data_IF_461949171753
#
_entry.id   IF_461949171753
#
_cell.length_a   1.000
_cell.length_b   1.000
_cell.length_c   1.000
_cell.angle_alpha   90.00
_cell.angle_beta   90.00
_cell.angle_gamma   90.00
#
_symmetry.space_group_name_H-M   'P 1'
#
loop_
_entity.id
_entity.type
_entity.pdbx_description
1 polymer ?
#
# COMPACT_ATOMS: atom_id res chain seq x y z
N UNK A 1 -34.89 40.41 -49.75
CA UNK A 1 -33.01 40.43 -49.39
C UNK A 1 -33.31 39.77 -48.17
N UNK A 2 -34.46 39.94 -47.05
CA UNK A 2 -34.96 39.72 -46.07
C UNK A 2 -35.01 38.15 -45.79
N UNK A 3 -35.56 37.35 -46.66
CA UNK A 3 -35.93 35.91 -46.38
C UNK A 3 -34.48 35.01 -47.48
N UNK A 4 -33.31 35.85 -48.06
CA UNK A 4 -32.40 35.03 -48.04
C UNK A 4 -31.53 35.20 -47.11
N UNK A 5 -31.14 35.66 -46.51
CA UNK A 5 -30.35 35.67 -44.59
C UNK A 5 -30.77 34.62 -43.78
N UNK A 6 -32.50 34.33 -43.78
CA UNK A 6 -32.97 33.61 -42.99
C UNK A 6 -32.82 31.79 -43.39
N UNK A 7 -32.52 31.59 -44.58
CA UNK A 7 -32.12 30.99 -45.12
C UNK A 7 -30.99 29.93 -44.95
N UNK A 8 -30.06 31.02 -44.24
CA UNK A 8 -28.46 31.01 -44.58
C UNK A 8 -27.82 30.26 -42.81
N UNK A 9 -28.60 30.37 -42.22
CA UNK A 9 -28.75 30.25 -40.98
C UNK A 9 -29.23 28.76 -40.19
N UNK A 10 -29.62 27.99 -41.13
CA UNK A 10 -30.25 26.77 -40.72
C UNK A 10 -29.24 25.46 -40.92
N UNK A 11 -28.04 26.06 -41.91
CA UNK A 11 -27.66 24.63 -41.60
C UNK A 11 -26.40 24.05 -40.64
N UNK A 12 -27.46 24.19 -39.44
CA UNK A 12 -26.57 23.51 -38.01
C UNK A 12 -26.22 22.33 -38.54
N UNK A 13 -24.95 22.33 -39.12
CA UNK A 13 -23.63 20.71 -39.14
C UNK A 13 -24.27 20.07 -37.40
N UNK A 14 -25.16 19.26 -37.49
CA UNK A 14 -24.97 18.05 -36.44
C UNK A 14 -23.95 17.33 -36.89
N UNK A 15 -23.06 17.63 -35.85
CA UNK A 15 -21.53 17.17 -35.77
C UNK A 15 -21.85 15.15 -35.77
N UNK A 16 -22.15 14.83 -36.70
CA UNK A 16 -22.09 12.94 -36.20
C UNK A 16 -21.91 12.89 -34.88
N UNK A 17 -22.59 12.47 -33.68
CA UNK A 17 -22.19 11.85 -32.65
C UNK A 17 -21.31 10.61 -32.63
N UNK A 18 -19.92 10.82 -32.72
CA UNK A 18 -19.32 9.51 -32.55
C UNK A 18 -19.94 8.09 -31.80
N UNK A 19 -20.24 7.13 -32.56
CA UNK A 19 -20.88 5.80 -31.28
C UNK A 19 -20.17 6.22 -30.31
N UNK A 20 -20.32 5.47 -29.39
CA UNK A 20 -20.04 5.28 -27.69
C UNK A 20 -18.87 4.31 -28.87
N UNK A 21 -17.39 4.44 -28.64
CA UNK A 21 -17.17 3.66 -28.91
C UNK A 21 -16.83 2.26 -27.20
N UNK A 22 -18.16 1.20 -27.30
CA UNK A 22 -17.97 0.48 -26.35
C UNK A 22 -16.25 0.01 -26.56
N UNK A 23 -15.29 0.58 -26.63
CA UNK A 23 -14.40 -0.55 -26.03
C UNK A 23 -14.99 -1.26 -25.22
N UNK A 24 -14.76 -2.57 -25.61
CA UNK A 24 -14.69 -4.00 -24.65
C UNK A 24 -13.74 -3.50 -23.73
N UNK A 25 -13.89 -3.44 -22.50
CA UNK A 25 -12.57 -2.66 -21.66
C UNK A 25 -12.08 -4.12 -21.04
N UNK A 26 -11.75 -4.75 -21.95
CA UNK A 26 -10.74 -5.82 -21.31
C UNK A 26 -10.26 -5.49 -19.85
N UNK A 27 -10.99 -6.44 -19.33
CA UNK A 27 -10.19 -5.83 -17.76
C UNK A 27 -9.08 -5.66 -17.65
N UNK A 28 -8.72 -4.54 -17.17
CA UNK A 28 -7.46 -4.08 -16.88
C UNK A 28 -6.47 -4.75 -16.02
N UNK A 29 -5.24 -5.51 -15.84
CA UNK A 29 -4.38 -6.02 -15.10
C UNK A 29 -4.80 -5.75 -13.73
N UNK A 30 -5.14 -4.89 -13.15
CA UNK A 30 -5.80 -4.75 -12.10
C UNK A 30 -7.46 -4.81 -11.62
N UNK A 31 -8.04 -5.01 -12.54
CA UNK A 31 -8.95 -5.56 -11.90
C UNK A 31 -9.31 -7.15 -12.27
N UNK A 32 -8.10 -7.41 -12.60
CA UNK A 32 -8.36 -9.14 -12.46
C UNK A 32 -7.52 -9.04 -10.92
N UNK A 33 -6.84 -8.74 -10.61
CA UNK A 33 -6.45 -8.07 -9.10
C UNK A 33 -7.19 -8.19 -8.27
N UNK A 34 -8.33 -7.56 -8.43
CA UNK A 34 -9.54 -7.17 -7.52
C UNK A 34 -10.89 -7.94 -7.52
N UNK A 35 -10.52 -8.95 -8.90
CA UNK A 35 -11.50 -10.21 -9.03
C UNK A 35 -11.43 -11.23 -7.92
N UNK A 36 -9.67 -11.35 -8.21
CA UNK A 36 -8.73 -12.44 -7.74
C UNK A 36 -9.33 -12.24 -6.15
N UNK A 37 -9.36 -11.40 -5.38
CA UNK A 37 -9.50 -10.65 -4.33
C UNK A 37 -10.62 -10.90 -3.66
N UNK A 38 -11.60 -10.71 -4.68
CA UNK A 38 -13.05 -10.65 -4.27
C UNK A 38 -14.00 -12.07 -4.15
N UNK A 39 -13.14 -13.03 -5.01
CA UNK A 39 -13.12 -14.33 -5.76
C UNK A 39 -13.94 -15.26 -4.35
N UNK A 40 -13.63 -14.74 -2.91
CA UNK A 40 -14.01 -15.63 -1.78
C UNK A 40 -15.38 -15.13 -1.34
N UNK A 41 -15.69 -14.03 -1.70
CA UNK A 41 -17.15 -13.24 -1.46
C UNK A 41 -18.36 -13.97 -2.03
N UNK A 42 -17.63 -13.89 -3.64
CA UNK A 42 -18.36 -14.54 -4.67
C UNK A 42 -18.64 -15.83 -4.46
N UNK A 43 -17.82 -16.60 -4.33
CA UNK A 43 -18.16 -18.16 -3.78
C UNK A 43 -19.30 -18.62 -2.48
N UNK A 44 -19.09 -17.58 -1.58
CA UNK A 44 -20.02 -17.67 -0.47
C UNK A 44 -21.10 -17.29 -0.76
N UNK A 45 -21.28 -16.13 -1.81
CA UNK A 45 -23.16 -15.65 -2.22
C UNK A 45 -23.43 -17.05 -3.44
N UNK A 46 -22.62 -18.01 -3.87
CA UNK A 46 -23.25 -18.78 -4.54
C UNK A 46 -23.34 -19.89 -4.17
N UNK A 47 -23.14 -20.06 -2.23
CA UNK A 47 -23.59 -20.84 -1.86
C UNK A 47 -24.28 -20.50 -0.48
N UNK A 48 -26.14 -19.82 -0.55
CA UNK A 48 -26.57 -19.30 0.36
C UNK A 48 -27.18 -20.28 0.91
N UNK A 49 -27.61 -21.70 0.86
CA UNK A 49 -27.98 -22.45 1.92
C UNK A 49 -27.24 -23.37 2.64
N UNK A 50 -25.67 -22.47 2.83
CA UNK A 50 -25.31 -23.52 3.83
C UNK A 50 -24.62 -22.41 4.89
N UNK A 51 -25.21 -23.37 6.54
CA UNK A 51 -25.07 -21.92 7.30
C UNK A 51 -24.03 -22.14 7.85
N UNK A 52 -23.97 -20.83 8.44
CA UNK A 52 -22.83 -20.72 9.48
C UNK A 52 -21.98 -21.92 10.46
N UNK A 53 -20.52 -22.02 10.14
CA UNK A 53 -20.04 -23.03 11.53
C UNK A 53 -19.57 -22.36 12.17
N UNK A 54 -18.19 -23.35 12.38
CA UNK A 54 -17.31 -22.54 13.65
C UNK A 54 -16.18 -22.18 12.46
N UNK A 55 -16.17 -22.83 11.57
CA UNK A 55 -14.83 -21.82 10.46
C UNK A 55 -15.08 -20.69 9.88
N UNK A 56 -16.16 -20.13 9.31
CA UNK A 56 -16.75 -18.74 9.77
C UNK A 56 -16.55 -18.15 10.92
N UNK A 57 -16.94 -18.56 11.70
CA UNK A 57 -16.25 -17.57 13.25
C UNK A 57 -14.65 -17.45 13.53
N UNK A 58 -14.28 -18.58 13.32
CA UNK A 58 -12.48 -18.54 13.00
C UNK A 58 -12.31 -17.62 12.09
N UNK A 59 -12.43 -17.66 10.69
CA UNK A 59 -12.28 -16.66 10.06
C UNK A 59 -12.32 -15.12 10.13
N UNK A 60 -13.94 -14.84 10.98
CA UNK A 60 -14.30 -13.51 11.21
C UNK A 60 -13.37 -13.06 11.98
N UNK A 61 -13.13 -13.54 13.35
CA UNK A 61 -11.97 -13.73 14.50
C UNK A 61 -10.51 -13.24 14.09
N UNK A 62 -9.95 -13.80 12.94
CA UNK A 62 -8.67 -13.81 12.23
C UNK A 62 -8.76 -12.39 11.43
N UNK A 63 -9.59 -12.31 10.89
CA UNK A 63 -9.81 -11.33 9.59
C UNK A 63 -9.93 -10.12 10.71
N UNK A 64 -10.95 -9.75 11.71
CA UNK A 64 -11.15 -8.84 12.05
C UNK A 64 -9.67 -8.39 13.40
N UNK A 65 -8.62 -9.15 13.61
CA UNK A 65 -7.55 -9.20 14.32
C UNK A 65 -6.82 -8.78 13.49
N UNK A 66 -6.48 -8.91 12.04
CA UNK A 66 -5.25 -8.60 11.32
C UNK A 66 -6.06 -7.45 10.64
N UNK A 67 -6.96 -6.77 10.80
CA UNK A 67 -7.57 -5.71 10.34
C UNK A 67 -7.14 -4.91 11.66
N UNK A 68 -7.30 -5.38 12.38
CA UNK A 68 -7.10 -4.26 13.97
C UNK A 68 -5.49 -4.20 14.00
N UNK A 69 -4.81 -5.71 13.65
CA UNK A 69 -3.15 -5.07 13.98
C UNK A 69 -2.91 -4.36 12.78
N UNK A 70 -3.18 -4.52 11.32
CA UNK A 70 -2.75 -3.81 10.33
C UNK A 70 -2.91 -1.94 10.69
N UNK A 71 -3.98 -1.92 11.33
CA UNK A 71 -4.33 -0.33 11.38
C UNK A 71 -3.27 0.23 12.50
N UNK A 72 -3.29 -0.75 13.90
CA UNK A 72 -2.30 -0.24 14.67
C UNK A 72 -0.98 -0.09 14.29
N UNK A 73 -0.76 -1.22 13.32
CA UNK A 73 0.84 -1.02 12.70
C UNK A 73 1.32 0.17 12.18
N UNK A 74 0.09 0.63 11.22
CA UNK A 74 0.34 1.83 10.34
C UNK A 74 0.23 3.25 11.30
N UNK A 75 -0.60 3.48 12.30
CA UNK A 75 -0.54 4.33 13.16
C UNK A 75 0.45 4.55 13.71
N UNK A 76 1.29 3.82 14.24
CA UNK A 76 2.35 3.31 14.72
C UNK A 76 3.30 3.97 13.63
N UNK A 77 3.60 3.87 12.61
CA UNK A 77 4.44 3.99 11.72
C UNK A 77 4.00 5.58 11.14
N UNK A 78 2.86 6.23 11.66
CA UNK A 78 2.31 7.59 11.08
C UNK A 78 2.88 8.31 11.92
N UNK A 79 2.73 7.86 13.30
CA UNK A 79 3.22 8.53 14.56
C UNK A 79 4.93 8.73 14.48
N UNK A 80 5.16 7.74 14.11
CA UNK A 80 6.80 7.76 14.57
C UNK A 80 7.31 8.85 13.45
N UNK A 81 6.66 8.56 11.75
CA UNK A 81 7.10 9.06 10.69
C UNK A 81 6.86 10.81 11.53
N UNK A 82 5.34 11.44 11.57
CA UNK A 82 4.95 12.52 11.53
C UNK A 82 6.15 13.50 12.92
N UNK A 83 6.51 12.77 13.91
CA UNK A 83 7.40 12.97 14.88
C UNK A 83 8.35 13.50 14.52
N UNK A 84 9.18 12.29 13.99
CA UNK A 84 10.44 12.67 13.25
C UNK A 84 10.69 13.51 12.69
N UNK A 85 9.87 13.42 11.70
CA UNK A 85 9.68 14.98 10.60
C UNK A 85 9.26 16.36 11.24
N UNK A 86 8.67 16.25 12.30
CA UNK A 86 8.44 17.76 13.06
C UNK A 86 9.57 17.89 14.10
N UNK A 87 10.23 17.22 14.68
CA UNK A 87 11.89 17.03 15.20
C UNK A 87 13.00 17.77 14.00
N UNK A 88 12.73 17.18 12.91
CA UNK A 88 13.77 17.87 12.29
C UNK A 88 13.45 19.16 11.50
N UNK A 89 12.65 19.60 11.07
CA UNK A 89 11.54 21.25 11.28
C UNK A 89 11.84 21.80 11.81
N UNK A 90 11.85 21.73 12.72
CA UNK A 90 12.18 22.10 14.38
C UNK A 90 13.86 22.50 14.91
N UNK A 91 14.65 21.63 14.21
CA UNK A 91 15.81 21.83 14.58
C UNK A 91 16.21 20.75 15.66
N UNK A 92 15.37 20.22 16.16
CA UNK A 92 15.51 19.49 17.45
C UNK A 92 16.97 17.86 17.39
N UNK A 93 17.15 17.75 18.67
CA UNK A 93 17.94 16.59 18.27
C UNK A 93 16.73 15.77 17.87
N UNK A 94 17.23 14.56 17.15
CA UNK A 94 16.56 13.14 16.51
C UNK A 94 16.26 12.55 17.67
N UNK A 95 16.96 12.65 19.00
CA UNK A 95 16.80 11.69 20.04
C UNK A 95 16.74 10.01 19.64
N UNK A 96 15.15 9.28 20.17
CA UNK A 96 14.93 8.15 19.63
C UNK A 96 14.78 8.00 17.79
N UNK A 97 14.58 8.81 17.62
CA UNK A 97 14.29 8.62 15.67
C UNK A 97 16.03 9.14 14.95
N UNK A 98 17.06 9.27 15.23
CA UNK A 98 18.15 9.00 15.58
C UNK A 98 18.55 8.20 14.54
N UNK A 99 17.96 6.71 14.21
CA UNK A 99 18.20 5.88 13.28
C UNK A 99 17.36 5.72 12.14
N UNK A 100 16.50 6.42 11.94
CA UNK A 100 15.92 6.98 11.15
C UNK A 100 14.47 5.85 10.53
N UNK A 101 14.15 4.68 11.17
CA UNK A 101 13.27 3.71 11.34
C UNK A 101 12.39 3.91 12.21
N UNK A 102 11.24 3.31 12.70
CA UNK A 102 10.56 2.25 13.57
C UNK A 102 11.06 1.29 13.88
N UNK A 103 11.61 0.53 15.06
CA UNK A 103 11.68 -0.02 15.66
C UNK A 103 11.22 -0.52 16.79
N UNK A 104 10.02 0.30 17.20
CA UNK A 104 9.33 -0.19 18.55
C UNK A 104 7.73 -1.04 18.06
N UNK A 105 6.92 -1.10 19.55
CA UNK A 105 5.73 -1.72 19.19
C UNK A 105 5.48 -2.75 18.46
N UNK A 106 4.50 -3.01 17.26
CA UNK A 106 4.49 -4.30 16.18
C UNK A 106 5.94 -4.52 15.75
N UNK A 107 6.14 -3.34 15.43
CA UNK A 107 7.80 -3.17 14.51
C UNK A 107 8.96 -4.01 15.21
N UNK A 108 8.41 -3.94 16.42
CA UNK A 108 9.66 -4.62 17.14
C UNK A 108 9.07 -6.48 17.25
N UNK A 109 8.43 -6.79 16.88
CA UNK A 109 8.30 -8.63 16.62
C UNK A 109 8.17 -8.81 15.02
N UNK A 110 7.83 -7.45 13.99
CA UNK A 110 8.50 -8.44 12.52
C UNK A 110 8.71 -6.63 12.00
N UNK A 111 9.54 -6.70 10.82
CA UNK A 111 10.11 -5.80 10.42
C UNK A 111 8.92 -4.90 9.29
N UNK A 112 7.98 -5.86 8.84
CA UNK A 112 6.58 -5.73 8.30
C UNK A 112 5.42 -6.38 8.80
N UNK A 113 4.82 -5.42 10.21
CA UNK A 113 3.64 -6.37 10.42
C UNK A 113 2.49 -6.07 9.80
N UNK A 114 2.51 -4.34 9.32
CA UNK A 114 1.67 -3.91 8.26
C UNK A 114 1.44 -5.17 7.01
N UNK A 115 2.05 -5.43 6.44
CA UNK A 115 3.00 -6.61 5.31
C UNK A 115 1.73 -8.15 6.06
N UNK A 116 2.20 -8.16 6.62
CA UNK A 116 1.51 -9.92 7.61
C UNK A 116 0.13 -9.31 7.39
N UNK A 117 0.05 -8.27 8.49
CA UNK A 117 -1.62 -8.11 8.78
C UNK A 117 -2.40 -8.36 7.42
N UNK A 118 -1.83 -7.92 6.46
CA UNK A 118 -2.96 -7.74 5.24
C UNK A 118 -2.63 -8.67 4.21
N UNK A 119 -1.55 -9.92 4.52
CA UNK A 119 -1.58 -11.12 3.54
C UNK A 119 -2.63 -11.84 4.64
N UNK A 120 -2.38 -11.76 5.95
CA UNK A 120 -3.31 -12.55 6.60
C UNK A 120 -4.89 -12.52 6.62
N UNK A 121 -5.22 -11.06 6.44
CA UNK A 121 -6.71 -10.62 6.08
C UNK A 121 -7.14 -11.51 5.22
N UNK A 122 -6.02 -11.30 3.68
CA UNK A 122 -7.33 -11.77 3.07
C UNK A 122 -6.67 -13.88 2.51
N UNK A 123 -6.32 -14.39 3.40
CA UNK A 123 -5.97 -15.33 4.01
C UNK A 123 -6.72 -16.15 5.08
N UNK A 124 -7.40 -15.23 5.73
CA UNK A 124 -8.55 -15.61 6.69
C UNK A 124 -9.80 -15.29 5.96
N UNK A 125 -10.49 -13.77 4.88
CA UNK A 125 -11.19 -14.07 4.11
C UNK A 125 -11.26 -15.05 3.14
N UNK A 126 -10.23 -15.96 2.70
CA UNK A 126 -10.48 -17.70 1.95
C UNK A 126 -10.76 -18.47 2.69
N UNK A 127 -10.96 -18.66 4.22
CA UNK A 127 -11.32 -19.27 4.77
C UNK A 127 -12.59 -19.44 4.61
N UNK A 128 -13.34 -18.20 4.23
CA UNK A 128 -14.86 -18.22 3.96
C UNK A 128 -15.42 -18.73 2.91
N UNK A 129 -14.58 -18.72 2.10
CA UNK A 129 -15.13 -20.02 0.90
C UNK A 129 -14.83 -21.35 1.27
N UNK A 130 -13.94 -21.73 1.82
CA UNK A 130 -14.16 -22.88 2.42
C UNK A 130 -15.05 -23.33 2.99
N UNK A 131 -15.02 -22.82 4.59
CA UNK A 131 -16.53 -22.92 5.12
C UNK A 131 -18.02 -22.92 4.41
N UNK A 132 -17.79 -22.42 3.30
CA UNK A 132 -19.10 -22.24 2.76
C UNK A 132 -19.14 -23.90 1.66
N UNK A 133 -18.30 -24.89 1.77
CA UNK A 133 -17.88 -25.58 1.06
C UNK A 133 -17.35 -25.56 -0.15
N UNK A 134 -17.24 -24.09 -0.65
CA UNK A 134 -16.22 -24.12 -2.12
C UNK A 134 -15.70 -25.87 -2.77
N UNK A 135 -16.09 -26.12 -4.01
CA UNK A 135 -15.46 -27.37 -4.31
C UNK A 135 -14.23 -26.97 -4.68
N UNK A 136 -13.54 -27.85 -4.22
CA UNK A 136 -11.81 -28.28 -4.46
C UNK A 136 -11.30 -29.77 -4.34
N UNK A 137 -9.99 -29.67 -4.44
CA UNK A 137 -9.06 -30.30 -3.54
C UNK A 137 -8.79 -30.38 -2.30
N UNK A 138 -8.69 -31.39 -1.77
CA UNK A 138 -8.36 -31.91 -0.55
C UNK A 138 -9.78 -31.66 0.26
N UNK A 139 -11.13 -31.87 0.02
CA UNK A 139 -12.48 -31.65 0.56
C UNK A 139 -12.84 -29.90 0.35
N UNK A 140 -12.08 -29.34 -0.46
CA UNK A 140 -12.89 -28.23 -0.35
C UNK A 140 -11.20 -27.15 -0.09
N UNK A 141 -10.58 -27.28 0.90
CA UNK A 141 -9.52 -26.58 1.30
C UNK A 141 -8.36 -25.41 0.54
N UNK A 142 -8.53 -26.21 -0.93
CA UNK A 142 -7.61 -26.03 -1.92
C UNK A 142 -8.75 -25.83 -2.97
N UNK A 143 -9.19 -24.52 -3.43
CA UNK A 143 -9.78 -24.07 -3.91
C UNK A 143 -9.82 -22.95 -4.73
N UNK A 144 -10.77 -22.88 -6.43
CA UNK A 144 -10.05 -21.57 -7.09
C UNK A 144 -9.84 -20.27 -6.47
N UNK A 145 -10.85 -19.89 -5.22
CA UNK A 145 -10.31 -18.44 -4.79
C UNK A 145 -9.31 -18.60 -4.31
N UNK A 146 -8.64 -19.16 -3.91
CA UNK A 146 -6.84 -19.48 -3.53
C UNK A 146 -6.30 -18.24 -4.37
N UNK A 147 -6.17 -18.62 -5.33
CA UNK A 147 -5.69 -17.62 -6.28
C UNK A 147 -5.78 -15.82 -5.70
N UNK A 148 -6.47 -14.87 -5.41
CA UNK A 148 -6.36 -13.62 -4.53
C UNK A 148 -5.01 -14.00 -3.53
N UNK A 149 -5.20 -14.56 -2.45
CA UNK A 149 -4.04 -14.60 -0.98
C UNK A 149 -3.06 -15.14 -1.98
N UNK A 150 -3.01 -15.66 -2.52
CA UNK A 150 -1.44 -16.53 -3.17
C UNK A 150 -0.87 -15.44 -4.27
N UNK A 151 -1.49 -14.51 -4.86
CA UNK A 151 -1.39 -13.89 -5.55
C UNK A 151 -0.30 -12.59 -4.71
N UNK A 152 -1.19 -12.37 -3.54
CA UNK A 152 -0.75 -11.27 -2.93
C UNK A 152 0.67 -11.77 -2.28
N UNK A 153 0.87 -13.22 -1.64
CA UNK A 153 1.70 -13.83 -1.17
C UNK A 153 3.12 -13.95 -1.99
N UNK A 154 2.77 -14.26 -3.45
CA UNK A 154 4.14 -13.63 -4.33
C UNK A 154 4.44 -12.87 -4.76
N UNK A 155 3.34 -11.67 -4.55
CA UNK A 155 3.66 -10.07 -4.64
C UNK A 155 4.76 -9.66 -3.62
N UNK A 156 4.50 -10.26 -2.60
CA UNK A 156 5.33 -9.20 -1.40
C UNK A 156 6.45 -10.09 -0.86
N UNK A 157 6.53 -11.55 -0.93
CA UNK A 157 7.16 -12.43 -0.03
C UNK A 157 8.57 -13.00 -0.46
N UNK A 158 8.77 -13.22 -2.03
CA UNK A 158 9.86 -14.05 -2.78
C UNK A 158 10.87 -13.19 -2.94
N UNK A 159 12.00 -13.31 -3.19
CA UNK A 159 13.13 -12.63 -3.41
C UNK A 159 12.91 -11.51 -4.49
N UNK A 160 13.67 -10.39 -4.48
CA UNK A 160 13.05 -9.09 -5.37
C UNK A 160 11.60 -8.91 -5.51
N UNK A 161 11.05 -9.16 -4.69
CA UNK A 161 9.68 -9.18 -4.35
C UNK A 161 9.27 -7.53 -3.35
N UNK A 162 8.50 -7.29 -3.18
CA UNK A 162 7.68 -5.63 -2.77
C UNK A 162 8.59 -5.66 -1.61
N UNK A 163 9.00 -6.69 -0.53
CA UNK A 163 9.31 -6.28 0.84
C UNK A 163 10.96 -6.69 0.64
N UNK A 164 11.71 -7.24 -0.42
CA UNK A 164 13.02 -6.64 -0.46
C UNK A 164 13.57 -5.46 -0.89
N UNK A 165 12.74 -5.12 -1.75
CA UNK A 165 12.62 -3.94 -2.45
C UNK A 165 12.38 -2.56 -1.32
N UNK A 166 11.59 -3.01 -0.53
CA UNK A 166 11.84 -1.80 0.37
C UNK A 166 12.73 -1.88 1.49
N UNK A 167 13.30 -3.26 1.40
CA UNK A 167 14.53 -3.22 2.86
C UNK A 167 15.48 -2.57 1.80
N UNK A 168 15.52 -3.05 0.75
CA UNK A 168 17.09 -2.95 0.15
C UNK A 168 17.06 -1.48 -0.02
N UNK A 169 16.15 -0.29 0.09
CA UNK A 169 16.06 1.14 0.13
C UNK A 169 15.73 1.26 1.82
N UNK A 170 15.78 0.47 2.43
CA UNK A 170 15.49 1.09 4.08
C UNK A 170 17.21 1.12 4.10
N UNK A 171 18.10 -0.26 4.02
CA UNK A 171 19.47 -0.49 4.08
C UNK A 171 20.49 0.38 3.56
N UNK A 172 20.08 0.80 2.51
CA UNK A 172 20.99 2.02 1.46
C UNK A 172 20.50 3.49 2.19
N UNK A 173 19.30 3.68 2.45
CA UNK A 173 19.17 4.93 3.20
C UNK A 173 19.90 4.81 4.46
N UNK A 174 19.38 4.14 5.63
CA UNK A 174 19.64 3.73 6.87
C UNK A 174 20.79 2.50 7.61
N UNK A 175 22.10 3.15 7.23
CA UNK A 175 23.31 1.62 7.72
C UNK A 175 22.55 0.99 8.90
N UNK A 176 22.27 1.65 10.09
CA UNK A 176 21.93 1.22 11.00
C UNK A 176 20.90 -0.31 11.03
N UNK A 177 20.27 -0.43 9.65
CA UNK A 177 19.02 -1.19 9.31
C UNK A 177 19.26 -2.37 9.49
N UNK A 178 20.56 -2.69 8.95
CA UNK A 178 21.35 -4.00 8.85
C UNK A 178 21.18 -4.61 10.60
N UNK A 179 21.68 -4.12 11.03
CA UNK A 179 21.55 -4.36 12.87
C UNK A 179 20.11 -5.12 13.18
N UNK A 180 18.94 -3.95 12.77
CA UNK A 180 17.40 -4.82 12.79
C UNK A 180 17.29 -5.62 12.14
N UNK A 181 17.47 -6.11 10.89
CA UNK A 181 17.31 -6.90 9.67
C UNK A 181 18.23 -8.17 10.83
N UNK A 182 19.04 -8.11 10.97
CA UNK A 182 19.43 -9.48 12.05
C UNK A 182 18.85 -9.68 13.45
N UNK A 183 18.37 -8.60 13.63
CA UNK A 183 17.47 -9.13 14.76
C UNK A 183 15.85 -9.75 15.48
N UNK A 184 15.30 -8.99 14.31
CA UNK A 184 13.85 -9.01 14.14
C UNK A 184 13.47 -9.55 12.92
N UNK A 185 12.32 -10.37 13.35
CA UNK A 185 11.68 -11.67 11.91
C UNK A 185 11.32 -10.37 10.94
N UNK A 186 11.49 -10.87 9.44
CA UNK A 186 11.02 -10.04 8.77
C UNK A 186 9.73 -10.14 8.35
N UNK A 187 8.74 -11.07 7.82
CA UNK A 187 7.69 -10.81 8.32
C UNK A 187 6.62 -11.67 9.26
N UNK A 188 6.75 -12.54 10.34
CA UNK A 188 5.93 -13.34 10.69
C UNK A 188 6.27 -13.23 12.16
N UNK A 189 5.54 -11.91 13.26
CA UNK A 189 5.48 -11.80 14.44
C UNK A 189 6.32 -12.79 15.18
N UNK A 190 6.93 -12.30 15.63
CA UNK A 190 8.22 -13.69 16.58
C UNK A 190 8.95 -12.57 17.33
N UNK A 191 8.70 -13.15 18.72
CA UNK A 191 9.36 -12.86 19.68
C UNK A 191 11.17 -12.51 19.44
N UNK A 192 11.96 -11.08 19.49
CA UNK A 192 13.03 -10.56 19.10
C UNK A 192 14.17 -11.41 19.43
N UNK A 193 15.03 -12.33 18.86
CA UNK A 193 15.73 -12.87 19.45
C UNK A 193 16.46 -12.12 20.27
N UNK A 194 17.57 -12.76 21.39
CA UNK A 194 18.35 -11.68 21.97
C UNK A 194 19.39 -11.52 21.14
N UNK A 195 18.94 -10.57 20.35
CA UNK A 195 20.07 -10.06 19.87
C UNK A 195 21.29 -9.96 20.86
N UNK A 196 23.07 -10.36 20.42
CA UNK A 196 23.93 -10.37 21.05
C UNK A 196 23.68 -8.94 20.87
N UNK A 197 23.84 -8.11 22.36
CA UNK A 197 24.13 -6.89 22.55
C UNK A 197 25.20 -6.61 21.95
N UNK A 198 25.59 -6.55 20.67
CA UNK A 198 26.52 -5.92 19.86
C UNK A 198 27.29 -4.72 20.26
N UNK A 199 27.95 -4.63 21.68
CA UNK A 199 28.60 -3.34 21.88
C UNK A 199 27.72 -2.29 22.14
N UNK A 200 26.81 -2.22 22.96
CA UNK A 200 26.56 -1.06 23.97
C UNK A 200 28.02 -0.84 25.05
N UNK A 201 29.27 -0.83 24.18
CA UNK A 201 30.33 -0.61 25.21
C UNK A 201 31.27 -0.30 23.74
N UNK A 202 31.58 0.30 23.37
CA UNK A 202 32.79 1.28 23.67
C UNK A 202 32.57 2.31 23.23
N UNK A 203 32.32 3.80 23.84
CA UNK A 203 32.17 4.86 23.23
C UNK A 203 33.76 5.17 22.86
N UNK A 204 34.04 4.96 21.30
CA UNK A 204 35.00 5.28 20.56
C UNK A 204 34.15 6.23 19.83
N UNK A 205 35.01 7.91 19.94
CA UNK A 205 34.67 9.01 19.35
C UNK A 205 34.39 8.65 17.74
N UNK A 206 32.82 8.66 17.35
CA UNK A 206 32.60 8.95 15.85
C UNK A 206 33.32 9.89 15.17
N UNK A 207 34.31 9.82 14.75
CA UNK A 207 34.80 11.06 13.97
C UNK A 207 33.96 11.77 13.40
N UNK A 208 34.07 13.40 13.38
CA UNK A 208 32.85 14.12 12.02
C UNK A 208 33.22 13.99 10.62
N UNK A 209 32.42 13.03 10.41
CA UNK A 209 31.98 12.66 9.00
C UNK A 209 31.35 14.02 8.15
N UNK A 210 32.21 15.03 7.38
CA UNK A 210 31.92 16.56 7.29
C UNK A 210 30.33 16.60 6.71
N UNK A 211 29.86 17.55 7.42
CA UNK A 211 28.25 18.37 7.17
C UNK A 211 28.74 18.58 5.28
N UNK A 212 28.28 17.29 4.52
CA UNK A 212 27.94 17.94 3.04
C UNK A 212 26.54 18.29 3.79
N UNK A 213 25.71 19.51 3.20
CA UNK A 213 25.00 19.56 2.85
C UNK A 213 23.52 19.00 2.69
N UNK A 214 22.18 19.37 2.50
CA UNK A 214 21.51 18.21 1.16
C UNK A 214 20.98 19.43 0.14
N UNK A 215 21.23 18.65 -1.33
CA UNK A 215 21.13 19.31 -2.05
C UNK A 215 19.90 20.03 -2.30
N UNK A 216 19.78 21.48 -2.58
CA UNK A 216 18.39 22.44 -2.71
C UNK A 216 18.20 21.85 -3.28
N UNK A 217 16.41 22.02 -3.33
CA UNK A 217 15.12 21.42 -3.48
C UNK A 217 15.09 22.30 -5.23
N UNK A 218 15.53 21.29 -6.34
CA UNK A 218 15.14 22.01 -7.94
C UNK A 218 13.62 22.76 -7.54
N UNK A 219 13.50 24.20 -7.66
CA UNK A 219 12.48 24.61 -7.87
C UNK A 219 12.15 23.85 -9.21
N UNK A 220 11.02 23.60 -9.18
CA UNK A 220 9.90 23.32 -10.26
C UNK A 220 9.74 24.60 -11.35
N UNK A 221 9.48 24.59 -12.62
CA UNK A 221 9.37 25.84 -13.29
C UNK A 221 8.09 26.11 -12.89
N UNK A 222 8.15 27.89 -12.35
CA UNK A 222 6.45 28.48 -12.14
C UNK A 222 5.81 28.21 -13.40
N UNK A 223 5.08 27.64 -14.12
CA UNK A 223 3.94 27.73 -15.33
C UNK A 223 3.63 29.47 -14.90
N UNK A 224 4.32 30.57 -16.30
CA UNK A 224 3.46 31.80 -16.40
C UNK A 224 2.04 31.66 -16.72
N UNK A 225 1.90 31.85 -15.70
CA UNK A 225 0.51 32.38 -15.87
C UNK A 225 0.53 34.11 -16.70
N UNK A 226 -0.36 33.35 -17.88
CA UNK A 226 -0.49 34.73 -18.81
C UNK A 226 -1.49 35.29 -18.57
N UNK A 227 -1.79 36.76 -18.17
CA UNK A 227 -2.43 37.29 -17.57
C UNK A 227 -3.66 37.35 -18.92
N UNK A 228 -5.28 37.71 -18.96
CA UNK A 228 -5.61 37.88 -20.40
C UNK A 228 -5.61 39.35 -20.67
N UNK A 229 -5.69 39.67 -21.75
CA UNK A 229 -5.25 41.09 -21.81
C UNK A 229 -6.68 41.91 -21.97
N UNK A 230 -6.71 43.05 -21.42
CA UNK A 230 -7.79 44.06 -21.04
C UNK A 230 -7.92 44.65 -22.48
N UNK A 231 -9.19 44.30 -23.27
CA UNK A 231 -9.27 45.25 -24.17
C UNK A 231 -9.71 46.23 -23.76
N UNK A 232 -9.00 47.47 -24.72
CA UNK A 232 -9.98 48.70 -24.71
C UNK A 232 -11.17 49.24 -25.09
N UNK A 233 -12.14 49.67 -23.85
CA UNK A 233 -13.37 50.05 -24.16
C UNK A 233 -13.55 51.52 -25.34
N UNK A 234 -14.07 51.20 -26.19
CA UNK A 234 -14.59 52.09 -27.56
C UNK A 234 -15.46 53.20 -26.75
N UNK A 235 -15.34 54.24 -27.14
CA UNK A 235 -16.52 55.91 -27.00
C UNK A 235 -17.03 55.96 -28.09
#
# INVERSE_FOLDING_TARGET
AQQARDAAAATTTTRPSAPPSRLLALPTPQQMIILAFASPAAAVMAAPDVPLNALDAVAFALTSLCILGEAVADEQMWQYQTEKYRRRAAGEAPGPYARGFIESGLWSLCRHPNYFCEMSTWWSLYLFSVAAGTPGALGGWVNWTIAGPLFLTVLFVPPRASIDVTETLASSKYPAYKEYQAAVSRIVPWFPGKAKKAAAGNGKAVKKVGNTPPPKPTRSPRLKQTRPSRSPARR
#
